data_IF_124073036932
#
_entry.id   IF_124073036932
#
_cell.length_a   1.000
_cell.length_b   1.000
_cell.length_c   1.000
_cell.angle_alpha   90.00
_cell.angle_beta   90.00
_cell.angle_gamma   90.00
#
_symmetry.space_group_name_H-M   'P 1'
#
loop_
_entity.id
_entity.type
_entity.pdbx_description
1 polymer ?
#
# COMPACT_ATOMS: atom_id res chain seq x y z
N UNK A 1 79.42 -8.40 28.24
CA UNK A 1 78.51 -7.52 28.20
C UNK A 1 79.21 -6.19 26.98
N UNK A 2 78.32 -5.81 25.92
CA UNK A 2 78.31 -4.82 25.62
C UNK A 2 77.99 -3.14 26.09
N UNK A 3 79.00 -2.96 26.67
CA UNK A 3 78.70 -1.63 27.04
C UNK A 3 79.10 -0.58 25.39
N UNK A 4 77.75 0.17 25.30
CA UNK A 4 77.49 1.12 24.17
C UNK A 4 77.36 2.55 24.69
N UNK A 5 77.83 3.25 24.56
CA UNK A 5 77.42 4.31 25.41
C UNK A 5 76.83 5.18 24.24
N UNK A 6 76.42 5.41 23.18
CA UNK A 6 75.93 6.20 22.25
C UNK A 6 74.31 5.78 22.02
N UNK A 7 73.86 4.31 22.09
CA UNK A 7 72.90 4.17 21.84
C UNK A 7 72.23 3.05 22.72
N UNK A 8 71.40 2.93 23.75
CA UNK A 8 70.73 2.20 24.70
C UNK A 8 69.37 1.35 24.14
N UNK A 9 70.04 0.10 23.48
CA UNK A 9 68.88 -0.74 22.71
C UNK A 9 67.90 -1.29 23.42
N UNK A 10 68.04 -1.28 25.10
CA UNK A 10 66.89 -1.68 25.88
C UNK A 10 66.09 -1.02 25.84
N UNK A 11 65.98 0.42 25.72
CA UNK A 11 65.29 1.67 26.23
C UNK A 11 64.50 1.71 24.25
N UNK A 12 65.17 1.20 23.53
CA UNK A 12 65.00 1.13 22.13
C UNK A 12 63.89 0.23 22.12
N UNK A 13 63.98 -1.12 22.74
CA UNK A 13 62.89 -2.06 23.05
C UNK A 13 61.74 -1.45 23.83
N UNK A 14 62.15 -0.85 24.80
CA UNK A 14 61.06 -0.67 25.91
C UNK A 14 59.81 0.58 25.10
N UNK A 15 60.89 1.52 24.48
CA UNK A 15 59.95 2.78 23.97
C UNK A 15 59.34 1.83 22.64
N UNK A 16 59.23 0.87 21.66
CA UNK A 16 58.65 0.21 20.70
C UNK A 16 57.16 -0.42 21.09
N UNK A 17 57.86 -1.37 22.49
CA UNK A 17 56.59 -2.04 23.06
C UNK A 17 55.92 -0.56 23.33
N UNK A 18 56.12 0.41 24.11
CA UNK A 18 55.23 1.39 24.56
C UNK A 18 54.10 2.09 22.97
N UNK A 19 55.08 1.84 22.44
CA UNK A 19 54.45 2.88 20.87
C UNK A 19 53.05 1.26 20.40
N UNK A 20 53.55 0.26 20.66
CA UNK A 20 52.91 -0.94 20.14
C UNK A 20 51.50 -0.61 21.53
N UNK A 21 51.87 -0.63 22.38
CA UNK A 21 50.54 -0.80 23.34
C UNK A 21 49.84 0.38 23.58
N UNK A 22 50.38 1.81 23.10
CA UNK A 22 49.94 2.42 22.74
C UNK A 22 48.98 2.58 21.62
N UNK A 23 49.31 2.12 20.55
CA UNK A 23 48.36 1.84 19.44
C UNK A 23 47.29 0.89 19.55
N UNK A 24 47.28 -0.06 20.39
CA UNK A 24 46.08 -1.25 20.72
C UNK A 24 45.27 -0.29 22.15
N UNK A 25 45.66 -0.13 22.72
CA UNK A 25 44.88 0.84 23.64
C UNK A 25 44.16 2.19 22.73
N UNK A 26 44.59 2.51 21.64
CA UNK A 26 43.78 3.52 20.72
C UNK A 26 42.84 2.83 20.05
N UNK A 27 43.22 1.84 19.11
CA UNK A 27 42.07 0.81 18.88
C UNK A 27 40.80 0.30 19.90
N UNK A 28 41.27 -0.01 20.92
CA UNK A 28 40.55 -0.29 22.09
C UNK A 28 39.47 0.50 22.34
N UNK A 29 39.95 1.75 22.77
CA UNK A 29 39.23 3.17 22.63
C UNK A 29 38.33 3.72 21.48
N UNK A 30 38.89 3.30 20.62
CA UNK A 30 37.98 3.58 19.43
C UNK A 30 37.01 2.42 19.13
N UNK A 31 37.19 1.16 19.22
CA UNK A 31 35.82 0.12 19.22
C UNK A 31 35.05 0.39 20.49
N UNK A 32 35.53 0.44 21.82
CA UNK A 32 34.61 1.05 22.88
C UNK A 32 33.80 2.06 22.94
N UNK A 33 34.21 3.14 22.10
CA UNK A 33 33.51 4.30 21.83
C UNK A 33 32.13 4.24 21.00
N UNK A 34 32.77 3.44 19.83
CA UNK A 34 32.04 2.64 18.88
C UNK A 34 30.80 2.12 18.95
N UNK A 35 31.04 1.20 19.97
CA UNK A 35 30.65 -0.27 20.10
C UNK A 35 30.70 -0.97 18.60
N UNK A 36 31.74 -1.07 17.85
CA UNK A 36 31.71 -1.65 16.52
C UNK A 36 33.19 -2.40 16.52
N UNK A 37 33.29 -3.43 16.28
CA UNK A 37 34.43 -4.39 16.37
C UNK A 37 35.07 -4.19 15.39
N UNK A 38 33.91 -3.30 14.43
CA UNK A 38 35.12 -2.39 12.58
C UNK A 38 34.50 -1.67 12.73
N UNK A 39 35.47 -0.71 12.52
CA UNK A 39 35.20 1.13 12.75
C UNK A 39 35.12 1.54 10.89
N UNK A 40 36.55 0.70 10.38
CA UNK A 40 37.47 1.74 8.97
C UNK A 40 37.33 -0.15 8.27
N UNK A 41 37.35 0.35 6.60
CA UNK A 41 38.06 -0.27 6.17
C UNK A 41 39.38 -1.64 6.23
N UNK A 42 40.31 -0.50 6.64
CA UNK A 42 41.71 -0.98 7.36
C UNK A 42 41.34 -1.90 8.25
N UNK A 43 40.54 -2.06 9.08
CA UNK A 43 40.55 -3.37 9.88
C UNK A 43 40.19 -4.34 9.78
N UNK A 44 38.97 -4.69 8.76
CA UNK A 44 38.80 -5.75 8.05
C UNK A 44 37.76 -5.27 6.62
N UNK A 45 38.73 -5.44 5.71
CA UNK A 45 38.01 -4.77 4.41
C UNK A 45 36.90 -5.81 3.83
N UNK A 46 37.30 -7.12 3.70
CA UNK A 46 35.99 -7.32 3.27
C UNK A 46 34.67 -7.55 4.74
N UNK A 47 35.01 -8.12 6.09
CA UNK A 47 33.66 -7.66 6.84
C UNK A 47 32.84 -6.42 7.14
N UNK A 48 33.79 -5.32 6.25
CA UNK A 48 33.20 -3.72 6.12
C UNK A 48 32.25 -4.18 4.94
N UNK A 49 32.72 -4.42 3.84
CA UNK A 49 31.95 -4.45 2.98
C UNK A 49 30.43 -5.52 3.05
N UNK A 50 30.77 -6.51 3.55
CA UNK A 50 29.83 -7.35 3.58
C UNK A 50 28.37 -6.67 4.94
N UNK A 51 29.31 -5.85 6.23
CA UNK A 51 28.55 -5.21 6.80
C UNK A 51 27.80 -3.73 6.08
N UNK A 52 28.53 -3.35 5.37
CA UNK A 52 27.44 -2.30 4.51
C UNK A 52 26.40 -2.58 3.39
N UNK A 53 26.59 -3.72 2.52
CA UNK A 53 25.41 -4.42 2.50
C UNK A 53 24.21 -4.56 3.40
N UNK A 54 24.64 -5.29 4.10
CA UNK A 54 23.76 -5.65 4.92
C UNK A 54 22.92 -4.46 5.99
N UNK A 55 23.63 -3.15 5.78
CA UNK A 55 23.02 -1.59 6.14
C UNK A 55 22.14 -0.84 4.76
N UNK A 56 22.77 -1.57 3.78
CA UNK A 56 21.98 -0.91 2.86
C UNK A 56 20.86 -1.74 2.98
N UNK A 57 20.57 -3.02 3.12
CA UNK A 57 19.66 -4.24 2.89
C UNK A 57 18.39 -3.48 3.94
N UNK A 58 19.25 -3.59 5.03
CA UNK A 58 18.31 -3.09 6.11
C UNK A 58 17.27 -1.50 6.07
N UNK A 59 18.22 -1.05 5.72
CA UNK A 59 17.53 0.77 5.47
C UNK A 59 16.47 0.50 4.27
N UNK A 60 16.76 -0.33 3.39
CA UNK A 60 15.99 -0.68 1.50
C UNK A 60 14.79 -1.72 2.70
N UNK A 61 15.03 -2.25 3.71
CA UNK A 61 14.05 -3.25 3.93
C UNK A 61 12.46 -2.04 5.16
N UNK A 62 13.32 -1.27 5.61
CA UNK A 62 12.63 0.21 6.54
C UNK A 62 12.01 0.75 5.54
N UNK A 63 12.82 0.87 4.28
CA UNK A 63 12.10 1.30 3.25
C UNK A 63 10.41 0.55 2.56
N UNK A 64 10.95 -0.55 2.78
CA UNK A 64 9.97 -1.48 1.95
C UNK A 64 8.41 -1.65 3.01
N UNK A 65 9.03 -1.93 4.23
CA UNK A 65 7.89 -2.10 5.15
C UNK A 65 6.88 -0.42 5.32
N UNK A 66 7.78 1.15 4.85
CA UNK A 66 6.94 2.27 4.71
C UNK A 66 6.23 1.90 3.46
N UNK A 67 6.48 1.40 2.88
CA UNK A 67 5.82 1.47 1.10
C UNK A 67 4.60 0.43 1.20
N UNK A 68 4.65 -0.58 2.26
CA UNK A 68 3.71 -1.47 2.00
C UNK A 68 2.56 -1.00 2.89
N UNK A 69 2.94 0.27 4.35
CA UNK A 69 2.09 0.38 4.88
C UNK A 69 1.34 1.29 4.27
N UNK A 70 1.71 2.68 3.25
CA UNK A 70 1.60 3.41 2.57
C UNK A 70 0.58 2.93 1.52
N UNK A 71 0.67 1.73 1.13
CA UNK A 71 -0.33 1.12 0.85
C UNK A 71 -1.40 0.48 1.12
N UNK A 72 -1.36 0.23 2.59
CA UNK A 72 -2.21 -0.39 3.62
C UNK A 72 -3.57 0.88 3.73
N UNK A 73 -2.74 1.92 3.98
CA UNK A 73 -3.16 3.15 3.94
C UNK A 73 -4.06 3.69 2.75
N UNK A 74 -3.94 3.62 1.26
CA UNK A 74 -4.27 3.59 0.47
C UNK A 74 -5.28 2.91 -0.04
N UNK A 75 -5.65 1.38 0.37
CA UNK A 75 -6.51 0.66 0.14
C UNK A 75 -7.43 0.61 1.18
N UNK A 76 -7.22 0.93 2.26
CA UNK A 76 -8.51 1.26 3.36
C UNK A 76 -9.52 2.71 3.23
N UNK A 77 -8.28 3.62 2.41
CA UNK A 77 -9.23 4.61 1.88
C UNK A 77 -10.06 4.39 0.87
N UNK A 78 -10.07 3.58 -0.28
CA UNK A 78 -10.35 3.05 -1.36
C UNK A 78 -11.59 1.97 -0.81
N UNK A 79 -11.37 1.18 0.02
CA UNK A 79 -11.89 0.01 1.26
C UNK A 79 -13.27 1.36 1.75
N UNK A 80 -13.12 2.04 2.44
CA UNK A 80 -14.20 2.69 2.60
C UNK A 80 -14.76 3.60 1.62
N UNK A 81 -14.63 4.00 0.89
CA UNK A 81 -15.15 4.57 -0.08
C UNK A 81 -16.31 3.77 -0.86
N UNK A 82 -15.54 2.15 -1.41
CA UNK A 82 -16.45 1.21 -1.63
C UNK A 82 -17.58 0.91 -0.96
N UNK A 83 -17.72 1.19 0.73
CA UNK A 83 -18.15 0.54 1.59
C UNK A 83 -19.39 1.67 1.39
N UNK A 84 -19.76 3.32 0.90
CA UNK A 84 -19.86 4.00 1.23
C UNK A 84 -20.84 3.66 -0.11
N UNK A 85 -20.27 3.32 -1.08
CA UNK A 85 -21.08 3.27 -3.12
C UNK A 85 -21.97 1.79 -2.61
N UNK A 86 -21.69 0.96 -1.63
CA UNK A 86 -22.28 -0.26 -1.67
C UNK A 86 -23.62 0.01 -0.74
N UNK A 87 -23.41 0.95 0.33
CA UNK A 87 -24.42 1.45 0.99
C UNK A 87 -25.18 1.83 0.44
N UNK A 88 -25.29 2.42 -0.60
CA UNK A 88 -26.01 3.55 -1.82
C UNK A 88 -26.29 3.03 -3.28
N UNK A 89 -25.81 1.66 -3.35
CA UNK A 89 -26.16 0.76 -4.18
C UNK A 89 -27.43 0.07 -3.15
N UNK A 90 -27.49 -0.50 -2.52
CA UNK A 90 -28.87 -1.06 -1.45
C UNK A 90 -29.97 -0.34 -1.81
N UNK A 91 -29.64 1.13 -1.23
CA UNK A 91 -30.64 2.05 -1.02
C UNK A 91 -31.42 2.13 -2.36
N UNK A 92 -30.46 2.10 -3.72
CA UNK A 92 -30.90 2.24 -4.90
C UNK A 92 -31.95 1.19 -5.32
N UNK A 93 -31.18 -0.30 -4.94
CA UNK A 93 -32.26 -1.41 -5.14
C UNK A 93 -33.04 -1.61 -4.18
N UNK A 94 -33.41 -0.96 -2.85
CA UNK A 94 -34.39 -1.01 -2.06
C UNK A 94 -35.95 0.03 -3.06
N UNK A 95 -35.35 1.40 -3.74
CA UNK A 95 -36.06 2.13 -4.37
C UNK A 95 -36.67 1.55 -5.80
N UNK A 96 -35.85 0.59 -6.47
CA UNK A 96 -36.32 0.21 -7.60
C UNK A 96 -37.16 -1.42 -7.26
N UNK A 97 -36.52 -2.18 -6.00
CA UNK A 97 -37.83 -2.57 -5.49
C UNK A 97 -39.11 -2.14 -5.33
N UNK A 98 -38.65 -1.12 -4.79
CA UNK A 98 -40.90 -0.14 -4.38
C UNK A 98 -41.14 -0.07 -6.29
N UNK A 99 -40.52 0.56 -6.82
CA UNK A 99 -40.70 1.22 -7.92
C UNK A 99 -41.42 0.01 -8.97
N UNK A 100 -40.85 -1.54 -8.55
CA UNK A 100 -41.42 -2.64 -9.76
C UNK A 100 -42.54 -3.09 -8.87
N UNK A 101 -43.48 -2.45 -8.15
CA UNK A 101 -44.99 -2.93 -7.62
C UNK A 101 -45.84 -2.21 -8.67
N UNK A 102 -46.44 -2.22 -9.20
CA UNK A 102 -47.58 -1.83 -10.27
C UNK A 102 -48.73 -1.01 -9.16
N UNK A 103 -48.65 -1.13 -7.62
CA UNK A 103 -49.74 -0.07 -7.31
C UNK A 103 -49.00 1.15 -7.24
N UNK A 104 -48.13 1.76 -7.65
CA UNK A 104 -47.52 2.85 -7.22
C UNK A 104 -47.62 3.75 -8.62
N UNK A 105 -48.21 5.28 -8.88
CA UNK A 105 -48.61 6.40 -9.98
C UNK A 105 -47.44 6.36 -10.45
N UNK A 106 -47.55 7.07 -12.12
CA UNK A 106 -46.67 7.75 -12.64
C UNK A 106 -45.96 9.08 -12.05
N UNK A 107 -46.54 9.66 -10.89
CA UNK A 107 -45.68 10.54 -10.12
C UNK A 107 -45.04 10.30 -8.91
N UNK A 108 -45.48 8.77 -8.16
CA UNK A 108 -44.74 8.20 -7.36
C UNK A 108 -43.32 8.20 -7.60
N UNK A 109 -43.25 6.96 -9.31
CA UNK A 109 -42.50 6.74 -9.47
C UNK A 109 -40.79 7.42 -10.36
N UNK A 110 -42.43 8.91 -10.89
CA UNK A 110 -41.19 10.24 -10.49
C UNK A 110 -40.49 10.57 -9.69
N UNK A 111 -40.71 10.50 -8.55
CA UNK A 111 -40.03 10.59 -6.91
C UNK A 111 -39.11 9.90 -6.56
N UNK A 112 -39.24 8.66 -7.18
CA UNK A 112 -38.44 7.38 -6.88
C UNK A 112 -37.32 7.80 -7.57
N UNK A 113 -37.71 7.67 -9.27
CA UNK A 113 -36.06 8.12 -10.04
C UNK A 113 -35.39 9.41 -9.81
N UNK A 114 -36.34 10.80 -8.99
CA UNK A 114 -35.21 12.03 -8.48
C UNK A 114 -34.38 11.74 -7.31
N UNK A 115 -35.01 10.49 -6.14
CA UNK A 115 -34.32 9.61 -5.52
C UNK A 115 -32.69 9.15 -6.37
N UNK A 116 -33.07 8.33 -7.52
CA UNK A 116 -31.93 7.55 -7.80
C UNK A 116 -31.44 8.04 -8.49
N UNK A 117 -31.54 9.62 -9.07
CA UNK A 117 -30.78 9.98 -9.85
C UNK A 117 -29.99 10.82 -8.76
N UNK A 118 -30.32 11.23 -7.57
CA UNK A 118 -29.14 11.87 -6.68
C UNK A 118 -28.61 10.78 -6.19
N UNK A 119 -28.32 9.60 -5.65
CA UNK A 119 -27.71 8.62 -5.94
C UNK A 119 -26.72 8.31 -6.51
N UNK A 120 -27.09 8.10 -8.01
CA UNK A 120 -26.36 8.37 -8.90
C UNK A 120 -24.87 8.98 -9.02
N UNK A 121 -25.49 10.66 -8.96
CA UNK A 121 -24.61 11.53 -8.43
C UNK A 121 -23.78 11.56 -7.70
N UNK A 122 -24.32 11.24 -6.44
CA UNK A 122 -23.50 10.88 -5.25
C UNK A 122 -22.31 10.11 -5.22
N UNK A 123 -22.73 8.75 -5.79
CA UNK A 123 -21.78 7.26 -6.59
C UNK A 123 -20.53 8.12 -7.04
N UNK A 124 -20.89 8.99 -8.67
CA UNK A 124 -19.94 9.61 -9.11
C UNK A 124 -19.76 10.38 -8.57
N UNK A 125 -19.68 10.92 -7.32
CA UNK A 125 -18.96 12.39 -6.31
C UNK A 125 -17.90 11.26 -6.11
N UNK A 126 -18.07 10.51 -4.97
CA UNK A 126 -17.32 9.66 -4.42
C UNK A 126 -15.92 8.77 -4.99
N UNK A 127 -16.48 8.66 -6.49
CA UNK A 127 -15.49 7.88 -7.25
C UNK A 127 -14.88 8.94 -7.57
N UNK A 128 -14.82 10.43 -8.10
CA UNK A 128 -14.30 11.54 -8.26
C UNK A 128 -13.58 12.38 -7.38
N UNK A 129 -14.32 12.25 -6.14
CA UNK A 129 -13.73 13.12 -4.82
C UNK A 129 -12.54 11.90 -3.72
N UNK A 130 -12.84 10.93 -4.06
CA UNK A 130 -12.08 10.11 -3.48
C UNK A 130 -10.37 9.59 -3.78
N UNK A 131 -9.74 10.93 -3.23
CA UNK A 131 -8.34 10.71 -3.86
C UNK A 131 -7.48 10.48 -2.36
N UNK A 132 -6.24 9.57 -2.11
CA UNK A 132 -4.91 9.54 -1.90
C UNK A 132 -4.01 10.21 -2.01
N UNK A 133 -3.52 10.93 -1.72
CA UNK A 133 -2.08 11.70 -2.41
C UNK A 133 -2.54 12.62 -3.66
N UNK A 134 -3.26 13.16 -3.83
CA UNK A 134 -3.83 14.09 -4.48
C UNK A 134 -4.05 13.06 -6.22
N UNK A 135 -3.73 11.66 -5.84
CA UNK A 135 -4.70 10.85 -6.79
C UNK A 135 -6.05 10.11 -6.80
N UNK A 136 -7.08 10.21 -7.76
CA UNK A 136 -8.19 9.86 -8.04
C UNK A 136 -7.81 8.44 -7.93
N UNK A 137 -8.29 7.42 -7.57
CA UNK A 137 -8.24 6.05 -7.65
C UNK A 137 -9.60 5.18 -8.30
N UNK A 138 -10.66 5.70 -7.53
CA UNK A 138 -12.06 5.41 -8.19
C UNK A 138 -12.15 5.62 -9.82
N UNK A 139 -11.78 6.68 -9.64
CA UNK A 139 -12.66 8.03 -11.27
C UNK A 139 -11.21 6.77 -13.00
N UNK A 140 -10.87 5.87 -12.89
CA UNK A 140 -9.74 5.28 -13.46
C UNK A 140 -10.48 5.07 -14.88
N UNK A 141 -11.93 5.86 -15.20
CA UNK A 141 -12.16 4.97 -16.62
C UNK A 141 -12.31 3.46 -16.82
N UNK A 142 -12.82 3.12 -18.15
CA UNK A 142 -12.64 1.50 -18.19
C UNK A 142 -11.58 0.33 -17.64
N UNK A 143 -10.40 0.98 -17.83
CA UNK A 143 -8.96 -0.03 -17.28
C UNK A 143 -8.81 0.16 -15.88
N UNK A 144 -9.14 1.24 -15.06
CA UNK A 144 -8.90 1.34 -13.94
C UNK A 144 -7.41 1.74 -13.82
N UNK A 145 -6.96 1.80 -12.78
CA UNK A 145 -5.81 2.13 -12.19
C UNK A 145 -5.39 0.84 -11.44
N UNK A 146 -4.17 0.97 -12.42
CA UNK A 146 -2.53 -0.41 -12.07
C UNK A 146 -2.00 0.19 -11.72
N UNK A 147 -1.04 -0.51 -10.77
CA UNK A 147 -0.03 -0.09 -10.27
C UNK A 147 0.70 -1.02 -9.31
N UNK A 148 1.82 -0.69 -8.79
CA UNK A 148 2.83 -1.88 -7.88
C UNK A 148 3.67 -1.48 -6.73
N UNK A 149 3.53 -1.81 -5.81
CA UNK A 149 4.15 -1.19 -4.44
C UNK A 149 5.33 -2.24 -4.46
N UNK A 150 6.04 -1.26 -3.95
CA UNK A 150 7.62 -1.82 -3.94
C UNK A 150 7.93 -2.17 -2.54
N UNK A 151 7.96 -3.74 -2.19
CA UNK A 151 7.88 -4.08 -0.97
C UNK A 151 8.63 -5.01 -0.64
N UNK A 152 10.36 -4.81 -1.29
CA UNK A 152 11.55 -5.65 -1.04
C UNK A 152 12.49 -4.83 -1.72
N UNK A 153 13.81 -5.11 -1.38
CA UNK A 153 15.30 -4.37 -1.77
C UNK A 153 15.64 -4.27 -3.13
N UNK A 154 15.21 -5.61 -3.69
CA UNK A 154 15.87 -5.74 -4.84
C UNK A 154 14.93 -5.32 -5.71
N UNK A 155 15.14 -5.40 -7.26
CA UNK A 155 14.32 -5.36 -8.55
C UNK A 155 13.25 -6.40 -8.71
N UNK A 156 11.90 -6.27 -9.14
CA UNK A 156 10.51 -6.64 -9.37
C UNK A 156 10.37 -7.50 -7.92
N UNK A 157 10.77 -6.86 -6.62
CA UNK A 157 9.80 -7.41 -5.53
C UNK A 157 9.02 -6.57 -5.17
N UNK A 158 7.87 -6.90 -5.91
CA UNK A 158 6.39 -6.31 -5.79
C UNK A 158 5.54 -6.79 -5.79
N UNK A 159 4.44 -6.03 -5.04
CA UNK A 159 3.33 -6.66 -5.35
C UNK A 159 2.19 -4.99 -6.32
N UNK A 160 1.62 -6.14 -7.08
CA UNK A 160 0.71 -5.40 -8.09
C UNK A 160 -0.64 -5.16 -7.67
N UNK A 161 -1.35 -4.25 -7.50
CA UNK A 161 -3.09 -3.80 -7.73
C UNK A 161 -3.43 -3.15 -8.60
N UNK A 162 -4.82 -3.79 -8.49
CA UNK A 162 -5.58 -3.14 -9.91
C UNK A 162 -7.02 -2.44 -9.23
N UNK A 163 -7.14 -1.37 -9.11
CA UNK A 163 -8.34 -1.06 -8.77
C UNK A 163 -9.24 -0.16 -9.97
N UNK A 164 -10.61 -0.84 -9.89
CA UNK A 164 -11.16 -0.49 -11.29
C UNK A 164 -12.35 0.49 -10.10
N UNK A 165 -12.56 1.16 -11.66
CA UNK A 165 -13.93 2.29 -11.66
C UNK A 165 -14.95 1.79 -11.30
N UNK A 166 -15.42 2.46 -10.05
CA UNK A 166 -16.78 2.65 -9.04
C UNK A 166 -17.53 3.71 -9.26
N UNK A 167 -17.35 4.37 -10.72
CA UNK A 167 -17.90 5.23 -11.62
C UNK A 167 -19.83 4.53 -11.46
N UNK A 168 -20.88 5.48 -11.72
CA UNK A 168 -21.70 5.17 -11.81
C UNK A 168 -22.22 4.74 -13.81
N UNK A 169 -20.79 5.17 -14.02
CA UNK A 169 -20.52 4.74 -15.73
C UNK A 169 -19.85 3.72 -16.22
N UNK A 170 -19.39 3.00 -15.07
CA UNK A 170 -18.18 1.95 -15.06
C UNK A 170 -19.29 0.49 -14.43
N UNK A 171 -20.02 0.65 -13.44
CA UNK A 171 -20.50 -0.37 -12.83
C UNK A 171 -21.89 -1.04 -13.49
N UNK A 172 -21.92 -2.22 -13.41
CA UNK A 172 -23.28 -3.03 -13.36
C UNK A 172 -23.44 -2.61 -14.80
N UNK A 173 -22.81 -3.96 -15.90
CA UNK A 173 -22.84 -4.26 -16.55
C UNK A 173 -23.64 -5.35 -17.18
N UNK A 174 -24.90 -5.37 -17.40
CA UNK A 174 -25.66 -6.50 -17.88
C UNK A 174 -26.29 -6.14 -19.49
N UNK A 175 -25.97 -6.42 -20.33
CA UNK A 175 -26.79 -5.81 -21.91
C UNK A 175 -25.78 -4.73 -22.17
N UNK A 176 -25.26 -4.29 -21.77
CA UNK A 176 -24.57 -3.17 -21.87
C UNK A 176 -25.14 -1.76 -21.45
N UNK A 177 -26.30 -1.90 -20.62
CA UNK A 177 -26.61 -0.94 -19.58
C UNK A 177 -26.14 -0.76 -17.91
N UNK A 178 -25.87 0.74 -17.97
CA UNK A 178 -25.06 0.69 -16.79
C UNK A 178 -25.58 1.02 -16.08
N UNK A 179 -25.23 1.68 -14.75
CA UNK A 179 -26.11 2.12 -13.47
C UNK A 179 -26.46 3.51 -13.92
N UNK A 180 -26.12 3.95 -14.68
CA UNK A 180 -25.68 5.54 -15.11
C UNK A 180 -27.21 5.55 -15.95
N UNK A 181 -27.45 4.58 -16.76
CA UNK A 181 -28.87 4.60 -17.52
C UNK A 181 -29.93 4.04 -17.15
N UNK A 182 -30.54 3.77 -15.45
CA UNK A 182 -31.10 3.15 -15.08
C UNK A 182 -32.10 4.40 -14.97
N UNK A 183 -33.43 3.85 -15.10
CA UNK A 183 -34.42 4.33 -14.86
C UNK A 183 -35.58 3.94 -14.72
N UNK A 184 -36.32 4.71 -13.28
CA UNK A 184 -37.47 3.96 -12.96
C UNK A 184 -38.65 4.36 -13.16
N UNK A 185 -38.62 5.32 -14.26
CA UNK A 185 -40.21 5.91 -14.63
C UNK A 185 -41.14 5.07 -15.04
N UNK A 186 -40.72 3.27 -15.58
CA UNK A 186 -41.72 2.14 -15.89
C UNK A 186 -41.42 1.07 -15.24
N UNK A 187 -42.47 0.06 -15.09
CA UNK A 187 -42.26 -1.00 -14.47
C UNK A 187 -41.27 -1.69 -15.16
N UNK A 188 -41.13 -2.02 -16.47
CA UNK A 188 -40.05 -2.63 -17.07
C UNK A 188 -38.82 -2.17 -17.33
N UNK A 189 -38.90 -0.64 -16.97
CA UNK A 189 -37.19 0.06 -16.18
C UNK A 189 -36.71 -0.31 -14.98
N UNK A 190 -38.10 -0.64 -14.12
CA UNK A 190 -37.28 -1.43 -12.91
C UNK A 190 -36.93 -2.37 -12.96
N UNK A 191 -37.82 -3.31 -13.31
CA UNK A 191 -36.76 -4.80 -13.68
C UNK A 191 -35.43 -4.71 -14.24
N UNK A 192 -35.35 -4.13 -14.95
CA UNK A 192 -33.73 -3.82 -15.61
C UNK A 192 -33.07 -3.23 -14.50
N UNK A 193 -33.47 -2.15 -14.33
CA UNK A 193 -32.65 -1.74 -12.94
C UNK A 193 -32.20 -2.61 -11.99
N UNK A 194 -33.42 -3.15 -11.60
CA UNK A 194 -32.96 -4.51 -10.29
C UNK A 194 -31.82 -4.99 -10.75
N UNK A 195 -31.64 -5.70 -12.02
CA UNK A 195 -30.68 -6.62 -12.30
C UNK A 195 -29.38 -5.60 -12.70
N UNK A 196 -29.26 -4.91 -13.34
CA UNK A 196 -28.37 -3.96 -13.54
C UNK A 196 -27.28 -3.27 -11.71
N UNK A 197 -28.29 -3.16 -10.91
CA UNK A 197 -28.28 -2.80 -9.53
C UNK A 197 -27.67 -3.93 -8.53
N UNK A 198 -28.29 -5.41 -9.24
CA UNK A 198 -27.65 -6.27 -8.54
C UNK A 198 -26.23 -6.81 -9.00
N UNK A 199 -26.06 -6.91 -10.21
CA UNK A 199 -24.66 -6.80 -10.94
C UNK A 199 -23.54 -6.05 -10.53
N UNK A 200 -24.23 -4.69 -10.05
CA UNK A 200 -23.55 -3.26 -9.56
C UNK A 200 -22.50 -3.68 -8.49
N UNK A 201 -23.86 -4.44 -7.56
CA UNK A 201 -23.79 -4.99 -6.15
C UNK A 201 -22.56 -5.81 -5.91
N UNK A 202 -22.69 -7.14 -7.11
CA UNK A 202 -21.64 -7.62 -6.90
C UNK A 202 -20.30 -7.82 -7.54
N UNK A 203 -20.58 -6.68 -8.40
CA UNK A 203 -19.09 -6.45 -8.99
C UNK A 203 -18.46 -5.43 -8.06
N UNK A 204 -18.87 -4.64 -7.21
CA UNK A 204 -18.38 -3.91 -6.48
C UNK A 204 -18.09 -4.89 -4.91
N UNK A 205 -18.26 -5.59 -4.35
CA UNK A 205 -18.19 -6.95 -3.51
C UNK A 205 -17.31 -7.82 -4.01
N UNK A 206 -17.24 -8.43 -5.53
CA UNK A 206 -15.77 -8.82 -5.61
C UNK A 206 -14.42 -8.09 -6.23
N UNK A 207 -14.81 -6.73 -6.47
CA UNK A 207 -13.66 -5.66 -6.54
C UNK A 207 -12.99 -6.09 -4.85
N UNK A 208 -13.94 -5.80 -3.73
CA UNK A 208 -13.58 -5.51 -1.82
C UNK A 208 -12.86 -6.74 -1.66
N UNK A 209 -13.43 -7.62 -2.12
CA UNK A 209 -12.92 -9.18 -1.71
C UNK A 209 -10.95 -9.02 -2.64
N UNK A 210 -10.94 -8.67 -3.52
CA UNK A 210 -9.18 -8.54 -4.29
C UNK A 210 -8.89 -7.43 -3.36
N UNK A 211 -9.41 -6.11 -2.74
CA UNK A 211 -8.60 -5.19 -2.10
C UNK A 211 -8.34 -5.95 -0.54
N UNK A 212 -9.06 -7.01 -0.17
CA UNK A 212 -8.98 -7.12 1.35
C UNK A 212 -7.95 -8.60 1.45
N UNK A 213 -7.96 -9.29 0.18
CA UNK A 213 -6.99 -10.57 -0.41
C UNK A 213 -5.74 -9.55 -0.58
N UNK A 214 -5.30 -8.28 -0.75
CA UNK A 214 -4.09 -7.31 -1.38
C UNK A 214 -3.94 -7.07 0.32
N UNK A 215 -4.78 -6.32 0.89
CA UNK A 215 -4.54 -6.32 2.27
C UNK A 215 -3.68 -7.38 3.13
N UNK A 216 -4.19 -8.17 3.05
CA UNK A 216 -3.64 -9.61 4.00
C UNK A 216 -2.40 -10.02 3.52
N UNK A 217 -1.91 -9.69 2.16
CA UNK A 217 -0.70 -9.92 1.51
C UNK A 217 0.12 -8.93 1.95
N UNK A 218 0.29 -7.75 2.22
CA UNK A 218 0.58 -6.56 2.68
C UNK A 218 1.12 -6.83 4.21
N UNK A 219 0.15 -7.04 4.89
CA UNK A 219 -0.03 -7.32 6.50
C UNK A 219 1.35 -8.36 6.77
N UNK A 220 1.46 -9.34 5.58
CA UNK A 220 2.04 -10.90 5.94
C UNK A 220 3.49 -10.85 5.37
N UNK A 221 3.33 -9.43 4.15
CA UNK A 221 4.68 -8.62 4.13
C UNK A 221 5.38 -7.85 5.13
N UNK A 222 4.63 -7.22 5.58
CA UNK A 222 5.24 -5.94 6.43
C UNK A 222 5.72 -7.16 7.59
N UNK A 223 4.97 -8.32 7.80
CA UNK A 223 5.47 -8.86 9.30
C UNK A 223 6.36 -9.71 8.85
N UNK A 224 6.91 -10.21 7.55
CA UNK A 224 7.83 -11.01 7.19
C UNK A 224 8.96 -9.89 7.09
N UNK A 225 9.05 -8.81 6.46
CA UNK A 225 9.63 -7.66 6.25
C UNK A 225 10.53 -7.39 7.87
N UNK A 226 9.55 -6.87 9.01
CA UNK A 226 9.95 -6.84 9.77
C UNK A 226 10.65 -7.50 11.03
N UNK A 227 10.43 -9.22 10.67
CA UNK A 227 11.35 -10.14 11.31
C UNK A 227 12.34 -10.67 10.41
N UNK A 228 12.71 -10.14 8.91
CA UNK A 228 14.48 -10.27 8.41
C UNK A 228 14.85 -8.73 8.91
N UNK A 229 14.05 -7.97 8.96
CA UNK A 229 15.51 -6.75 9.55
C UNK A 229 15.78 -6.42 11.14
N UNK A 230 14.91 -7.30 11.52
CA UNK A 230 15.16 -7.05 13.42
C UNK A 230 16.18 -8.38 13.54
N UNK A 231 16.68 -9.26 12.60
CA UNK A 231 17.60 -10.07 12.79
C UNK A 231 18.92 -9.44 11.92
#
# INVERSE_FOLDING_TARGET
>A
MSLTVYTNVASLGAQRSLATSGAELKTAMERLSSGKKINSAADDAAGFAIAERMTAQIRGLNMATKNANDGLSMLAVIENATNDVTDMLHRMRELAVQASNDTNGTQDLGYLNAEVTQLKAEITRIAVDTKYNGTAYLNGGGSGVTGNFQVGTEANQTISFTIKAVDAASIGTTGGTQVNAIDLSTSAGAGTALQVITDAIEQVAGDRAGYGAIQNRLEYTVSNLMNVAEF
#
